data_IF_134885315520
#
_entry.id   IF_134885315520
#
_cell.length_a   1.000
_cell.length_b   1.000
_cell.length_c   1.000
_cell.angle_alpha   90.00
_cell.angle_beta   90.00
_cell.angle_gamma   90.00
#
_symmetry.space_group_name_H-M   'P 1'
#
loop_
_entity.id
_entity.type
_entity.pdbx_description
1 polymer ?
#
# COMPACT_ATOMS: atom_id res chain seq x y z
N UNK A 1 42.28 22.90 -14.25
CA UNK A 1 41.37 23.52 -12.90
C UNK A 1 39.89 22.52 -13.38
N UNK A 2 40.00 21.71 -12.07
CA UNK A 2 38.71 20.69 -12.02
C UNK A 2 37.45 22.21 -11.57
N UNK A 3 36.24 21.54 -12.62
CA UNK A 3 34.96 22.48 -13.54
C UNK A 3 34.19 22.62 -11.89
N UNK A 4 33.82 23.95 -11.28
CA UNK A 4 32.87 23.48 -10.32
C UNK A 4 31.79 23.12 -10.92
N UNK A 5 31.34 21.91 -10.22
CA UNK A 5 30.63 21.13 -9.90
C UNK A 5 28.89 22.19 -9.65
N UNK A 6 27.74 22.12 -9.98
CA UNK A 6 26.62 23.03 -10.46
C UNK A 6 26.25 22.06 -9.52
N UNK A 7 25.76 22.76 -8.09
CA UNK A 7 25.51 22.43 -7.06
C UNK A 7 23.26 22.13 -7.01
N UNK A 8 22.82 23.12 -7.71
CA UNK A 8 21.71 22.55 -8.61
C UNK A 8 21.49 21.62 -9.59
N UNK A 9 20.58 20.89 -9.37
CA UNK A 9 20.08 19.89 -10.73
C UNK A 9 21.12 18.68 -11.19
N UNK A 10 21.64 18.82 -10.10
CA UNK A 10 22.96 17.14 -10.25
C UNK A 10 22.44 16.09 -9.69
N UNK A 11 22.49 15.28 -10.34
CA UNK A 11 22.00 13.68 -9.50
C UNK A 11 23.26 13.41 -8.47
N UNK A 12 22.47 12.64 -7.65
CA UNK A 12 23.60 12.36 -6.69
C UNK A 12 23.14 11.03 -5.82
N UNK A 13 24.26 10.48 -5.65
CA UNK A 13 24.45 9.09 -4.77
C UNK A 13 24.35 9.24 -3.36
N UNK A 14 23.96 8.25 -2.14
CA UNK A 14 24.14 8.43 -1.13
C UNK A 14 26.01 8.41 -0.55
N UNK A 15 25.81 9.50 0.32
CA UNK A 15 28.05 9.82 0.37
C UNK A 15 28.51 10.95 -0.11
N UNK A 16 27.69 11.27 -1.76
CA UNK A 16 27.99 12.21 -2.04
C UNK A 16 29.09 13.51 -1.62
N UNK A 17 30.10 14.25 -1.12
CA UNK A 17 29.87 15.64 -1.02
C UNK A 17 29.77 16.22 -2.17
N UNK A 18 28.59 17.41 -1.56
CA UNK A 18 27.90 18.59 -2.37
C UNK A 18 28.39 19.75 -1.84
N UNK A 19 28.54 20.10 -0.72
CA UNK A 19 28.98 21.63 0.00
C UNK A 19 29.57 21.51 0.83
N UNK A 20 30.16 22.75 1.36
CA UNK A 20 30.86 22.90 2.93
C UNK A 20 29.91 23.53 3.52
N UNK A 21 29.87 23.11 4.59
CA UNK A 21 28.97 23.73 5.48
C UNK A 21 29.03 25.12 5.89
N UNK A 22 29.83 26.22 5.10
CA UNK A 22 29.88 27.63 4.92
C UNK A 22 29.36 27.87 4.27
N UNK A 23 28.76 27.11 2.76
CA UNK A 23 28.27 27.67 1.91
C UNK A 23 26.71 27.52 1.70
N UNK A 24 26.35 26.19 2.26
CA UNK A 24 25.31 25.65 2.64
C UNK A 24 24.99 24.67 3.86
N UNK A 25 23.72 25.13 4.82
CA UNK A 25 23.17 23.76 5.62
C UNK A 25 22.49 23.12 4.93
N UNK A 26 22.81 21.81 5.73
CA UNK A 26 22.00 20.20 5.40
C UNK A 26 20.40 20.88 6.03
N UNK A 27 19.68 20.20 4.56
CA UNK A 27 18.51 20.35 4.36
C UNK A 27 17.70 18.78 4.08
N UNK A 28 16.75 18.36 3.98
CA UNK A 28 16.41 17.17 3.81
C UNK A 28 16.81 16.85 2.55
N UNK A 29 17.02 15.11 2.90
CA UNK A 29 17.71 14.25 1.56
C UNK A 29 19.97 14.61 1.99
N UNK A 30 20.17 15.62 2.83
CA UNK A 30 21.04 15.76 3.04
C UNK A 30 21.82 15.63 4.79
N UNK A 31 22.65 15.15 4.93
CA UNK A 31 23.16 15.23 6.36
C UNK A 31 25.04 15.95 5.91
N UNK A 32 25.22 16.16 7.18
CA UNK A 32 26.38 17.08 7.75
C UNK A 32 27.63 15.89 8.10
N UNK A 33 28.71 16.03 7.54
CA UNK A 33 30.10 14.76 8.38
C UNK A 33 31.27 15.78 8.14
N UNK A 34 32.17 15.81 9.14
CA UNK A 34 33.73 16.38 9.32
C UNK A 34 33.54 18.00 8.60
N UNK A 35 32.54 18.73 8.70
CA UNK A 35 32.28 20.00 7.74
C UNK A 35 31.65 20.20 6.58
N UNK A 36 31.46 19.23 5.81
CA UNK A 36 31.35 18.62 4.49
C UNK A 36 29.38 18.78 4.56
N UNK A 37 28.72 19.04 3.76
CA UNK A 37 27.40 18.49 3.40
C UNK A 37 27.23 17.60 2.42
N UNK A 38 26.64 16.49 2.95
CA UNK A 38 26.60 14.86 1.97
C UNK A 38 25.24 14.70 1.94
N UNK A 39 25.09 14.07 0.31
CA UNK A 39 23.62 13.38 0.44
C UNK A 39 23.57 11.95 0.85
N UNK A 40 22.51 12.12 1.57
CA UNK A 40 21.99 10.66 2.31
C UNK A 40 20.82 9.84 1.37
N UNK A 41 20.89 9.97 -0.10
CA UNK A 41 19.97 9.56 -0.86
C UNK A 41 20.12 9.63 -2.37
N UNK A 42 19.49 8.99 -3.17
CA UNK A 42 19.65 8.88 -4.34
C UNK A 42 18.61 10.28 -4.74
N UNK A 43 19.10 11.04 -5.64
CA UNK A 43 18.13 12.28 -5.74
C UNK A 43 18.97 13.32 -6.96
N UNK A 44 18.14 14.40 -6.99
CA UNK A 44 18.89 15.58 -7.83
C UNK A 44 18.77 16.90 -6.36
N UNK A 45 19.46 17.43 -6.69
CA UNK A 45 20.17 18.50 -5.87
C UNK A 45 19.14 20.08 -5.78
N UNK A 46 18.78 20.81 -5.37
CA UNK A 46 17.75 21.49 -5.07
C UNK A 46 18.49 22.77 -4.03
N UNK A 47 18.24 23.86 -4.31
CA UNK A 47 18.93 24.70 -2.99
C UNK A 47 17.70 25.64 -2.40
N UNK A 48 17.36 25.53 -1.37
CA UNK A 48 16.48 26.49 -0.40
C UNK A 48 16.94 27.95 -0.33
N UNK A 49 16.75 28.85 -1.57
CA UNK A 49 17.42 30.00 -0.63
C UNK A 49 17.27 31.19 0.33
N UNK A 50 16.07 30.61 0.85
CA UNK A 50 15.73 31.49 1.74
C UNK A 50 16.16 31.01 3.30
N UNK A 51 16.69 29.60 3.26
CA UNK A 51 17.36 28.81 4.69
C UNK A 51 18.15 28.99 4.56
N UNK A 52 19.13 28.77 2.67
CA UNK A 52 20.77 28.77 2.26
C UNK A 52 20.90 26.73 2.76
N UNK A 53 19.64 26.00 2.31
CA UNK A 53 19.94 24.80 3.42
C UNK A 53 20.02 23.79 1.26
N UNK A 54 21.11 23.19 1.27
CA UNK A 54 21.10 22.16 0.43
C UNK A 54 19.96 21.13 0.64
N UNK A 55 19.39 20.86 -0.26
CA UNK A 55 17.76 19.56 -0.65
C UNK A 55 18.66 18.69 -1.59
N UNK A 56 18.23 17.39 -1.37
CA UNK A 56 18.53 16.35 -2.14
C UNK A 56 17.04 16.23 -2.57
N UNK A 57 16.42 16.38 -3.38
CA UNK A 57 14.90 15.57 -4.03
C UNK A 57 14.75 14.25 -4.26
N UNK A 58 14.56 12.89 -3.11
CA UNK A 58 14.56 11.35 -3.83
C UNK A 58 14.20 11.08 -5.03
N UNK A 59 14.76 10.56 -5.99
CA UNK A 59 14.39 9.78 -7.11
C UNK A 59 14.04 8.53 -7.06
N UNK A 60 13.76 7.70 -5.74
CA UNK A 60 13.58 6.59 -5.23
C UNK A 60 11.80 6.80 -5.01
N UNK A 61 11.26 5.42 -5.10
CA UNK A 61 9.71 5.57 -4.41
C UNK A 61 9.12 6.09 -3.63
N UNK A 62 8.33 6.95 -3.25
CA UNK A 62 8.11 7.31 -2.06
C UNK A 62 7.36 6.11 -1.48
N UNK A 63 8.34 6.09 0.00
CA UNK A 63 6.83 4.68 1.04
C UNK A 63 5.81 5.29 1.29
N UNK A 64 4.49 4.48 1.08
CA UNK A 64 3.81 5.14 1.32
C UNK A 64 3.25 4.63 2.95
N UNK A 65 3.16 5.17 3.72
CA UNK A 65 2.81 4.58 4.97
C UNK A 65 0.83 4.46 5.24
N UNK A 66 0.67 3.55 5.96
CA UNK A 66 -1.04 2.82 5.95
C UNK A 66 -1.15 3.84 6.89
N UNK A 67 -2.12 4.35 6.81
CA UNK A 67 -3.27 5.88 7.98
C UNK A 67 -4.53 5.46 7.74
N UNK A 68 -5.39 5.66 9.56
CA UNK A 68 -6.89 5.07 9.01
C UNK A 68 -7.24 5.95 8.30
N UNK A 69 -8.60 5.51 7.40
CA UNK A 69 -8.98 6.17 6.55
C UNK A 69 -8.94 6.06 5.06
N UNK A 70 -7.50 5.56 4.96
CA UNK A 70 -7.22 5.23 3.53
C UNK A 70 -8.05 4.26 3.00
N UNK A 71 -8.15 3.72 2.10
CA UNK A 71 -8.57 2.96 0.76
C UNK A 71 -7.60 1.63 0.69
N UNK A 72 -7.82 0.34 0.43
CA UNK A 72 -6.60 -0.47 0.30
C UNK A 72 -7.39 -1.81 -0.58
N UNK A 73 -6.60 -2.38 -1.29
CA UNK A 73 -6.83 -3.05 -2.29
C UNK A 73 -5.62 -4.30 -1.44
N UNK A 74 -6.13 -5.43 -1.36
CA UNK A 74 -5.62 -6.41 -0.32
C UNK A 74 -6.17 -8.13 -1.58
N UNK A 75 -4.93 -8.80 -1.14
CA UNK A 75 -5.16 -10.34 -1.16
C UNK A 75 -5.09 -11.20 0.29
N UNK A 76 -6.40 -12.36 0.09
CA UNK A 76 -6.36 -12.40 1.55
C UNK A 76 -5.21 -13.87 1.20
N UNK A 77 -4.39 -14.28 2.77
CA UNK A 77 -3.31 -15.08 2.46
C UNK A 77 -3.84 -15.91 3.37
N UNK A 78 -4.83 -15.79 4.74
CA UNK A 78 -5.58 -17.07 5.44
C UNK A 78 -6.62 -16.74 5.95
N UNK A 79 -7.02 -17.41 6.40
CA UNK A 79 -8.61 -17.35 6.67
C UNK A 79 -8.64 -18.27 8.50
N UNK A 80 -8.82 -17.44 9.49
CA UNK A 80 -8.81 -18.19 10.56
C UNK A 80 -10.47 -18.19 10.99
N UNK A 81 -10.73 -18.60 12.21
CA UNK A 81 -12.39 -18.91 12.65
C UNK A 81 -13.28 -17.22 12.65
N UNK A 82 -12.78 -16.06 13.66
CA UNK A 82 -12.25 -15.02 13.97
C UNK A 82 -11.61 -13.49 12.91
N UNK A 83 -10.62 -14.21 12.24
CA UNK A 83 -9.88 -13.02 11.58
C UNK A 83 -9.32 -13.96 10.61
N UNK A 84 -9.18 -12.46 9.45
CA UNK A 84 -8.04 -13.04 8.41
C UNK A 84 -7.26 -12.33 7.79
N UNK A 85 -5.81 -12.98 7.93
CA UNK A 85 -4.66 -12.21 7.25
C UNK A 85 -4.56 -11.78 5.67
N UNK A 86 -4.31 -10.74 5.34
CA UNK A 86 -4.56 -10.18 4.16
C UNK A 86 -2.99 -9.29 4.10
N UNK A 87 -2.45 -9.36 2.38
CA UNK A 87 -1.03 -8.76 2.27
C UNK A 87 -1.99 -7.69 1.54
N UNK A 88 -1.97 -5.92 2.08
CA UNK A 88 -2.14 -4.98 1.19
C UNK A 88 -1.01 -4.77 0.26
N UNK A 89 -1.79 -4.64 -1.34
CA UNK A 89 -0.63 -4.40 -2.15
C UNK A 89 -1.24 -3.00 -3.41
N UNK A 90 -2.11 -2.22 -2.75
CA UNK A 90 -2.21 -1.01 -2.88
C UNK A 90 -2.89 -0.16 -1.61
N UNK A 91 -2.28 0.86 -2.13
CA UNK A 91 -3.32 2.30 -1.37
C UNK A 91 -3.70 3.22 -1.55
N UNK A 92 -4.69 3.96 -1.49
CA UNK A 92 -5.32 4.93 -1.93
C UNK A 92 -5.03 4.95 -3.69
N UNK A 93 -4.81 4.13 -4.47
CA UNK A 93 -4.98 3.95 -5.53
C UNK A 93 -3.41 3.53 -6.07
N UNK A 94 -2.35 3.45 -5.31
CA UNK A 94 -0.97 3.35 -5.30
C UNK A 94 -0.52 2.16 -5.19
N UNK A 95 -0.19 1.64 -6.09
CA UNK A 95 0.57 0.27 -5.60
C UNK A 95 2.15 0.34 -4.70
N UNK A 96 2.10 -0.50 -3.67
CA UNK A 96 3.08 -0.49 -2.55
C UNK A 96 3.64 -1.88 -2.53
N UNK A 97 5.25 -1.82 -2.52
CA UNK A 97 6.38 -2.57 -2.51
C UNK A 97 7.13 -2.20 -1.95
N UNK A 98 7.63 -3.11 -0.54
CA UNK A 98 7.07 -4.29 -0.64
C UNK A 98 5.85 -4.08 0.39
N UNK A 99 4.86 -5.10 0.09
CA UNK A 99 3.50 -5.37 0.70
C UNK A 99 3.53 -4.94 2.46
N UNK A 100 1.96 -4.04 2.56
CA UNK A 100 1.71 -4.77 3.98
C UNK A 100 1.02 -5.49 4.39
N UNK A 101 1.28 -6.26 5.60
CA UNK A 101 0.77 -7.00 6.13
C UNK A 101 -0.80 -6.76 6.64
N UNK A 102 -1.81 -7.10 6.93
CA UNK A 102 -3.20 -7.01 7.48
C UNK A 102 -3.80 -7.72 7.71
N UNK A 103 -4.86 -7.45 8.94
CA UNK A 103 -5.98 -8.20 9.49
C UNK A 103 -7.19 -7.90 9.17
N UNK A 104 -8.22 -8.48 9.02
CA UNK A 104 -9.60 -8.20 9.21
C UNK A 104 -9.87 -9.17 10.11
N UNK A 105 -10.76 -8.74 11.09
CA UNK A 105 -11.69 -9.33 12.48
C UNK A 105 -12.93 -9.20 11.76
N UNK A 106 -13.64 -10.53 12.68
CA UNK A 106 -15.32 -10.69 11.66
C UNK A 106 -15.93 -9.61 12.25
N UNK A 107 -15.76 -8.82 13.23
CA UNK A 107 -16.52 -7.66 13.61
C UNK A 107 -16.71 -6.35 12.92
N UNK A 108 -15.42 -6.67 11.89
CA UNK A 108 -15.64 -5.57 10.80
C UNK A 108 -15.65 -6.28 8.86
N UNK A 109 -16.28 -7.14 9.07
CA UNK A 109 -17.10 -7.57 8.02
C UNK A 109 -18.51 -6.78 7.83
N UNK A 110 -19.40 -6.81 8.36
CA UNK A 110 -20.63 -6.52 8.95
C UNK A 110 -21.05 -5.91 9.75
N UNK A 111 -22.19 -4.93 9.50
CA UNK A 111 -22.86 -4.75 10.93
C UNK A 111 -23.79 -5.93 11.21
N UNK A 112 -24.38 -7.13 10.11
CA UNK A 112 -24.95 -8.31 10.41
C UNK A 112 -23.96 -9.32 11.18
N UNK A 113 -24.37 -10.24 11.90
CA UNK A 113 -23.49 -10.80 12.59
C UNK A 113 -23.15 -12.33 11.61
N UNK A 114 -22.19 -12.54 11.71
CA UNK A 114 -21.36 -13.51 10.74
C UNK A 114 -21.27 -14.69 12.41
N UNK A 115 -21.89 -16.03 11.61
CA UNK A 115 -20.88 -17.03 12.43
C UNK A 115 -19.34 -17.16 12.43
N UNK A 116 -19.56 -17.22 10.96
CA UNK A 116 -17.90 -17.24 10.91
C UNK A 116 -17.11 -16.33 9.29
N UNK A 117 -16.24 -16.11 9.16
CA UNK A 117 -15.34 -15.62 8.33
C UNK A 117 -15.73 -16.03 6.79
N UNK A 118 -15.70 -17.34 6.80
CA UNK A 118 -15.40 -17.79 5.50
C UNK A 118 -16.59 -17.76 4.73
N UNK A 119 -17.85 -17.11 5.58
CA UNK A 119 -19.05 -16.94 4.44
C UNK A 119 -18.85 -15.54 4.00
N UNK A 120 -17.82 -14.80 4.20
CA UNK A 120 -17.50 -13.64 3.57
C UNK A 120 -16.46 -13.47 2.87
N UNK A 121 -15.14 -14.33 3.08
CA UNK A 121 -14.02 -14.09 2.01
C UNK A 121 -13.48 -15.29 2.26
N UNK A 122 -12.20 -16.10 1.61
CA UNK A 122 -11.88 -16.73 1.25
C UNK A 122 -10.23 -16.72 0.98
N UNK A 123 -9.13 -17.22 1.43
CA UNK A 123 -7.86 -17.58 0.72
C UNK A 123 -7.86 -17.70 -0.65
N UNK A 124 -6.86 -16.65 -1.12
CA UNK A 124 -6.70 -16.38 -2.48
C UNK A 124 -8.30 -15.35 -3.13
N UNK A 125 -8.54 -14.61 -1.96
CA UNK A 125 -9.42 -13.60 -2.72
C UNK A 125 -9.09 -12.80 -2.84
N UNK A 126 -9.30 -11.25 -3.41
CA UNK A 126 -8.88 -10.09 -4.22
C UNK A 126 -9.96 -9.58 -3.04
N UNK A 127 -10.04 -8.27 -2.15
CA UNK A 127 -10.93 -7.53 -1.53
C UNK A 127 -10.08 -5.87 -1.81
N UNK A 128 -11.41 -5.28 -1.28
CA UNK A 128 -11.71 -3.80 -1.26
C UNK A 128 -11.63 -3.78 0.31
N UNK A 129 -11.19 -2.64 0.93
CA UNK A 129 -11.37 -2.00 2.64
C UNK A 129 -11.01 -0.82 2.88
N UNK A 130 -11.13 -0.54 4.01
CA UNK A 130 -10.96 0.59 4.62
C UNK A 130 -10.22 0.21 5.66
N UNK A 131 -8.60 0.93 6.05
CA UNK A 131 -8.15 1.01 7.00
C UNK A 131 -8.16 1.70 8.13
N UNK A 132 -8.73 1.16 9.31
CA UNK A 132 -9.58 1.52 10.85
C UNK A 132 -8.60 1.37 11.98
N UNK A 133 -7.51 0.85 11.83
CA UNK A 133 -6.64 1.13 13.01
C UNK A 133 -5.54 0.88 11.92
N UNK A 134 -4.21 1.25 12.24
CA UNK A 134 -3.15 1.17 12.22
C UNK A 134 -1.57 1.05 12.87
N UNK A 135 -2.27 1.23 14.39
CA UNK A 135 -1.32 1.33 16.00
C UNK A 135 -0.52 0.51 15.84
N UNK A 136 0.12 0.32 16.35
CA UNK A 136 1.30 -1.37 16.97
C UNK A 136 1.55 -1.91 15.75
N UNK A 137 1.62 -1.30 14.42
CA UNK A 137 1.77 -2.04 12.81
C UNK A 137 0.87 -2.98 12.71
N UNK A 138 -0.46 -2.97 13.13
CA UNK A 138 -1.28 -3.61 12.91
C UNK A 138 -2.29 -2.70 11.94
N UNK A 139 -2.21 -3.52 10.68
CA UNK A 139 -3.07 -2.29 9.74
C UNK A 139 -4.64 -3.57 9.60
N UNK A 140 -5.60 -3.15 10.89
CA UNK A 140 -6.74 -3.50 10.68
C UNK A 140 -7.83 -3.02 9.27
N UNK A 141 -8.35 -4.03 9.08
CA UNK A 141 -9.01 -3.69 7.86
C UNK A 141 -10.55 -3.82 8.23
N UNK A 142 -11.25 -3.01 7.55
CA UNK A 142 -13.12 -3.38 7.72
C UNK A 142 -13.38 -3.28 6.75
N UNK A 143 -14.25 -4.41 6.45
CA UNK A 143 -15.15 -4.48 5.02
C UNK A 143 -16.31 -4.48 5.31
N UNK A 144 -17.06 -3.40 6.53
CA UNK A 144 -18.02 -2.26 6.58
C UNK A 144 -18.39 -1.36 5.23
N UNK A 145 -19.98 -1.52 4.56
CA UNK A 145 -20.13 -1.02 3.63
C UNK A 145 -20.32 -1.53 2.23
N UNK A 146 -20.85 -0.75 1.21
CA UNK A 146 -21.43 -1.83 -0.06
C UNK A 146 -20.19 -1.62 -0.76
N UNK A 147 -19.55 -0.30 -0.51
CA UNK A 147 -17.94 -0.16 -1.96
C UNK A 147 -16.87 -1.65 -1.58
N UNK A 148 -17.09 -1.78 -0.27
CA UNK A 148 -15.96 -2.85 0.55
C UNK A 148 -16.69 -4.78 0.42
N UNK A 149 -15.71 -5.00 0.46
CA UNK A 149 -15.55 -6.46 0.33
C UNK A 149 -14.76 -7.04 -0.95
N UNK A 150 -14.88 -8.95 -1.03
CA UNK A 150 -14.42 -9.24 -2.51
C UNK A 150 -14.90 -8.29 -3.60
N UNK A 151 -13.48 -8.32 -4.43
CA UNK A 151 -13.59 -7.40 -5.40
C UNK A 151 -13.14 -8.53 -6.70
N UNK A 152 -12.56 -9.80 -6.90
CA UNK A 152 -12.25 -10.89 -7.22
C UNK A 152 -12.18 -12.23 -6.18
N UNK A 153 -13.02 -12.94 -6.51
CA UNK A 153 -12.69 -14.64 -5.99
C UNK A 153 -12.78 -15.57 -6.39
N UNK A 154 -12.07 -16.19 -6.03
CA UNK A 154 -11.70 -17.97 -7.06
C UNK A 154 -12.17 -19.05 -6.27
N UNK A 155 -12.45 -19.96 -7.12
CA UNK A 155 -13.59 -21.26 -7.09
C UNK A 155 -12.78 -22.01 -5.98
N UNK A 156 -13.54 -22.45 -5.08
CA UNK A 156 -12.59 -23.41 -3.91
C UNK A 156 -12.53 -24.75 -4.36
N UNK A 157 -12.78 -24.86 -5.46
CA UNK A 157 -12.69 -26.73 -5.97
C UNK A 157 -11.96 -26.41 -7.19
N UNK A 158 -11.55 -25.36 -8.03
CA UNK A 158 -10.55 -25.53 -9.48
C UNK A 158 -10.22 -24.37 -9.83
N UNK A 159 -10.00 -23.26 -8.53
CA UNK A 159 -9.28 -21.98 -8.95
C UNK A 159 -9.67 -20.64 -9.88
N UNK A 160 -10.95 -21.66 -10.87
CA UNK A 160 -11.43 -20.47 -11.65
C UNK A 160 -11.69 -19.23 -10.91
N UNK A 161 -11.81 -18.30 -11.57
CA UNK A 161 -12.40 -16.99 -11.52
C UNK A 161 -14.12 -17.17 -11.00
N UNK A 162 -14.87 -16.49 -10.03
CA UNK A 162 -16.12 -16.65 -9.71
C UNK A 162 -16.84 -15.61 -10.92
N UNK A 163 -17.59 -15.97 -11.04
CA UNK A 163 -18.60 -14.77 -12.17
C UNK A 163 -19.87 -14.43 -10.77
N UNK A 164 -20.30 -13.03 -10.85
CA UNK A 164 -20.99 -12.32 -9.82
C UNK A 164 -22.56 -12.70 -10.66
N UNK A 165 -23.37 -13.48 -10.38
CA UNK A 165 -24.84 -13.84 -11.25
C UNK A 165 -25.99 -13.61 -9.77
N UNK A 166 -27.15 -12.42 -10.07
CA UNK A 166 -28.23 -11.96 -9.39
C UNK A 166 -27.66 -12.77 -7.52
N UNK A 167 -26.78 -11.82 -7.46
CA UNK A 167 -26.37 -11.77 -6.28
C UNK A 167 -25.36 -12.82 -5.73
N UNK A 168 -25.18 -14.03 -6.27
CA UNK A 168 -24.67 -15.05 -6.06
C UNK A 168 -22.99 -15.62 -6.77
N UNK A 169 -22.45 -16.11 -6.65
CA UNK A 169 -20.66 -15.88 -7.18
C UNK A 169 -21.11 -17.91 -7.64
N UNK A 170 -20.92 -17.63 -8.81
CA UNK A 170 -20.57 -19.00 -10.03
C UNK A 170 -19.68 -19.33 -10.07
N UNK A 171 -18.32 -20.32 -10.30
CA UNK A 171 -17.50 -20.71 -10.95
C UNK A 171 -18.42 -21.24 -12.68
N UNK A 172 -17.85 -20.36 -13.18
CA UNK A 172 -18.31 -20.77 -14.90
C UNK A 172 -17.64 -22.42 -15.37
N UNK A 173 -16.15 -22.59 -14.80
CA UNK A 173 -15.55 -23.88 -14.93
C UNK A 173 -15.99 -25.14 -14.62
N UNK A 174 -16.59 -25.33 -13.13
CA UNK A 174 -17.49 -26.18 -12.36
C UNK A 174 -18.64 -26.20 -12.07
N UNK A 175 -19.35 -25.02 -11.96
CA UNK A 175 -21.02 -25.04 -12.15
C UNK A 175 -21.17 -24.88 -10.16
N UNK A 176 -19.88 -24.89 -9.49
CA UNK A 176 -20.26 -24.58 -8.05
C UNK A 176 -20.51 -23.11 -7.75
N UNK A 177 -21.69 -23.09 -6.94
CA UNK A 177 -21.97 -21.46 -6.17
C UNK A 177 -21.93 -21.54 -5.12
N UNK A 178 -20.93 -20.45 -4.88
CA UNK A 178 -20.54 -20.29 -3.56
C UNK A 178 -20.94 -18.90 -3.06
N UNK A 179 -20.66 -17.65 -1.99
CA UNK A 179 -21.34 -17.02 -0.96
C UNK A 179 -20.01 -16.20 -0.45
N UNK A 180 -19.96 -14.58 -0.84
CA UNK A 180 -19.45 -14.11 -0.39
C UNK A 180 -19.51 -12.79 -0.05
N UNK A 181 -18.78 -11.98 0.69
CA UNK A 181 -19.46 -10.66 0.95
C UNK A 181 -18.95 -9.58 -0.18
N UNK A 182 -19.61 -9.60 -0.90
CA UNK A 182 -18.96 -8.82 -2.13
C UNK A 182 -19.00 -7.55 -2.29
N UNK A 183 -17.96 -6.58 -2.65
CA UNK A 183 -18.24 -5.36 -3.24
C UNK A 183 -19.69 -4.77 -4.28
N UNK A 184 -19.50 -4.24 -4.59
CA UNK A 184 -20.59 -3.14 -5.48
C UNK A 184 -19.80 -3.14 -6.88
N UNK A 185 -18.22 -2.96 -6.85
CA UNK A 185 -17.18 -2.79 -7.83
C UNK A 185 -16.84 -4.51 -8.48
N UNK A 186 -17.07 -5.31 -7.65
CA UNK A 186 -16.98 -6.78 -7.97
C UNK A 186 -16.57 -7.26 -9.51
N UNK A 187 -15.69 -7.69 -9.83
CA UNK A 187 -14.91 -7.51 -11.21
C UNK A 187 -14.74 -6.10 -12.16
N UNK A 188 -15.40 -5.35 -11.60
CA UNK A 188 -14.90 -4.22 -12.24
C UNK A 188 -13.38 -3.05 -11.92
N UNK A 189 -13.05 -3.51 -10.96
CA UNK A 189 -11.87 -2.68 -10.47
C UNK A 189 -10.75 -3.23 -11.12
N UNK A 190 -9.86 -2.27 -11.81
CA UNK A 190 -8.79 -2.33 -12.55
C UNK A 190 -8.01 -2.70 -11.25
N UNK A 191 -6.72 -3.54 -11.11
CA UNK A 191 -5.66 -4.03 -10.26
C UNK A 191 -3.95 -3.52 -11.31
N UNK A 192 -4.22 -2.22 -11.87
CA UNK A 192 -3.23 -1.57 -12.41
C UNK A 192 -2.97 -0.37 -12.20
#
# INVERSE_FOLDING_TARGET
>A
MPKAKKTENQGTFPGEKLAVIEEYSDGPGTYQEDGDVRSNTIGTTTIDKARRELVVKKTTPMIIVPHEGMDVIASIGSVARRDARIDIFVIDGTHIHPTSSGVIHISDLSRDYLKNIDMAVRSGDIIKGKLINTKNRLNQTSLKGSEYGVIYGFCSRCGGLLEKKEGKLICPSCGRMERRKTANTYGKEKLV
#
